data_IF_188244485672
#
_entry.id   IF_188244485672
#
_cell.length_a   1.000
_cell.length_b   1.000
_cell.length_c   1.000
_cell.angle_alpha   90.00
_cell.angle_beta   90.00
_cell.angle_gamma   90.00
#
_symmetry.space_group_name_H-M   'P 1'
#
loop_
_entity.id
_entity.type
_entity.pdbx_description
1 polymer ?
#
# COMPACT_ATOMS: atom_id res chain seq x y z
N UNK A 1 -25.97 -16.94 7.06
CA UNK A 1 -25.77 -15.64 7.80
C UNK A 1 -24.52 -15.79 8.45
N UNK A 2 -23.42 -14.96 7.59
CA UNK A 2 -21.93 -15.00 8.21
C UNK A 2 -22.14 -14.47 9.67
N UNK A 3 -21.49 -15.05 10.35
CA UNK A 3 -21.05 -14.45 11.92
C UNK A 3 -19.55 -13.65 11.48
N UNK A 4 -19.81 -12.48 12.03
CA UNK A 4 -19.22 -11.36 12.08
C UNK A 4 -17.75 -11.66 12.77
N UNK A 5 -16.87 -11.40 11.94
CA UNK A 5 -15.49 -11.74 12.72
C UNK A 5 -14.65 -10.60 13.50
N UNK A 6 -13.84 -11.56 14.34
CA UNK A 6 -13.60 -9.87 15.63
C UNK A 6 -12.16 -10.01 15.54
N UNK A 7 -11.59 -11.86 15.41
CA UNK A 7 -10.27 -12.00 15.35
C UNK A 7 -10.27 -12.62 13.51
N UNK A 8 -9.01 -12.39 13.44
CA UNK A 8 -8.71 -12.89 11.90
C UNK A 8 -7.12 -13.10 11.79
N UNK A 9 -6.84 -14.58 11.40
CA UNK A 9 -5.84 -15.14 11.92
C UNK A 9 -4.92 -15.06 10.59
N UNK A 10 -3.53 -15.31 10.60
CA UNK A 10 -3.11 -15.55 8.83
C UNK A 10 -3.54 -16.29 7.77
N UNK A 11 -4.39 -17.60 8.46
CA UNK A 11 -5.43 -18.33 7.28
C UNK A 11 -6.16 -17.63 7.35
N UNK A 12 -6.69 -16.72 7.48
CA UNK A 12 -8.25 -15.85 7.85
C UNK A 12 -7.90 -15.03 6.56
N UNK A 13 -6.73 -14.37 6.39
CA UNK A 13 -6.48 -13.51 5.64
C UNK A 13 -6.70 -13.81 3.92
N UNK A 14 -7.36 -12.72 3.28
CA UNK A 14 -7.75 -12.90 1.68
C UNK A 14 -6.39 -12.60 0.72
N UNK A 15 -5.69 -13.65 0.29
CA UNK A 15 -4.62 -13.47 -0.39
C UNK A 15 -4.78 -13.25 -2.07
N UNK A 16 -4.13 -12.05 -2.20
CA UNK A 16 -4.13 -11.86 -3.83
C UNK A 16 -2.90 -11.50 -4.53
N UNK A 17 -1.99 -11.76 -5.38
CA UNK A 17 -1.28 -11.62 -5.96
C UNK A 17 -1.64 -10.04 -6.97
N UNK A 18 -0.88 -8.89 -6.67
CA UNK A 18 -0.73 -7.75 -7.39
C UNK A 18 0.61 -7.07 -7.99
N UNK A 19 0.44 -6.99 -9.43
CA UNK A 19 1.38 -6.84 -10.37
C UNK A 19 2.49 -6.27 -9.27
N UNK A 20 2.02 -5.64 -7.87
CA UNK A 20 3.38 -5.10 -7.27
C UNK A 20 4.14 -5.79 -5.77
N UNK A 21 3.08 -6.44 -5.04
CA UNK A 21 2.87 -7.01 -3.96
C UNK A 21 1.81 -8.18 -4.04
N UNK A 22 2.64 -9.30 -2.75
CA UNK A 22 1.47 -10.03 -2.76
C UNK A 22 0.99 -9.41 -1.57
N UNK A 23 -0.42 -9.95 -1.43
CA UNK A 23 -1.43 -8.65 -0.78
C UNK A 23 -2.28 -10.03 0.49
N UNK A 24 -1.84 -9.68 1.64
CA UNK A 24 -2.42 -10.71 2.61
C UNK A 24 -3.62 -9.14 3.04
N UNK A 25 -4.94 -9.51 3.05
CA UNK A 25 -6.16 -8.81 3.36
C UNK A 25 -6.55 -9.46 4.68
N UNK A 26 -6.34 -8.12 5.85
CA UNK A 26 -6.72 -8.85 6.99
C UNK A 26 -8.20 -7.82 7.54
N UNK A 27 -8.50 -6.63 7.42
CA UNK A 27 -9.40 -6.19 7.56
C UNK A 27 -9.82 -5.54 5.98
N UNK A 28 -11.25 -6.16 6.10
CA UNK A 28 -12.07 -5.61 4.64
C UNK A 28 -13.12 -6.44 4.57
N UNK A 29 -14.34 -5.72 3.92
CA UNK A 29 -15.98 -5.85 3.96
C UNK A 29 -16.16 -7.77 3.86
N UNK A 30 -15.17 -8.15 3.14
CA UNK A 30 -15.18 -9.47 2.92
C UNK A 30 -14.56 -11.11 3.86
N UNK A 31 -14.08 -10.00 4.79
CA UNK A 31 -13.05 -10.78 6.23
C UNK A 31 -14.00 -10.35 7.48
N UNK A 32 -14.14 -8.96 7.82
CA UNK A 32 -14.72 -8.20 8.62
C UNK A 32 -16.08 -7.11 8.49
N UNK A 33 -17.11 -6.88 9.55
CA UNK A 33 -17.87 -5.95 9.28
C UNK A 33 -16.92 -4.46 9.80
N UNK A 34 -16.07 -4.25 9.08
CA UNK A 34 -15.26 -2.89 9.28
C UNK A 34 -16.00 -1.46 8.45
N UNK A 35 -16.28 -0.53 9.16
CA UNK A 35 -16.95 0.52 9.13
C UNK A 35 -15.90 1.70 8.47
N UNK A 36 -14.73 1.93 9.03
CA UNK A 36 -13.82 2.94 8.55
C UNK A 36 -12.35 3.08 8.04
N UNK A 37 -11.84 1.11 8.48
CA UNK A 37 -10.43 1.04 8.28
C UNK A 37 -10.22 -0.51 7.30
N UNK A 38 -9.22 0.21 6.71
CA UNK A 38 -8.54 -1.22 5.66
C UNK A 38 -7.46 -1.45 6.06
N UNK A 39 -7.33 -2.61 6.37
CA UNK A 39 -5.71 -3.30 6.59
C UNK A 39 -5.41 -3.91 6.07
N UNK A 40 -4.28 -4.44 5.02
CA UNK A 40 -3.29 -5.25 4.08
C UNK A 40 -2.01 -5.10 4.81
N UNK A 41 -1.54 -6.57 4.72
CA UNK A 41 0.31 -6.76 4.96
C UNK A 41 0.09 -6.84 3.59
N UNK A 42 1.29 -6.31 2.98
CA UNK A 42 1.67 -5.82 1.87
C UNK A 42 3.19 -7.00 1.51
N UNK A 43 3.67 -7.74 0.81
CA UNK A 43 5.03 -8.24 0.59
C UNK A 43 5.99 -7.99 -0.95
N UNK A 44 6.07 -6.99 -0.73
CA UNK A 44 7.09 -6.50 -1.88
C UNK A 44 8.27 -7.39 -1.77
N UNK A 45 8.94 -8.03 -3.65
CA UNK A 45 9.88 -8.56 -3.79
C UNK A 45 11.30 -7.54 -3.99
N UNK A 46 12.01 -8.10 -3.60
CA UNK A 46 13.32 -7.08 -4.01
C UNK A 46 13.13 -6.63 -5.91
N UNK A 47 13.59 -5.44 -5.94
CA UNK A 47 13.56 -4.68 -7.11
C UNK A 47 12.10 -4.29 -7.65
N UNK A 48 11.29 -4.32 -6.50
CA UNK A 48 9.26 -4.21 -7.31
C UNK A 48 9.27 -2.69 -6.94
N UNK A 49 7.96 -2.76 -7.17
CA UNK A 49 7.34 -1.10 -6.76
C UNK A 49 6.00 -0.99 -6.88
N UNK A 50 5.01 -0.13 -5.55
CA UNK A 50 4.24 0.33 -5.91
C UNK A 50 3.98 1.41 -6.32
N UNK A 51 4.24 1.83 -7.88
CA UNK A 51 4.46 3.46 -8.22
C UNK A 51 3.32 4.28 -8.05
N UNK A 52 4.24 5.65 -8.15
CA UNK A 52 3.42 6.63 -7.93
C UNK A 52 1.83 6.45 -8.19
N UNK A 53 0.85 6.50 -6.99
CA UNK A 53 -0.56 6.53 -7.22
C UNK A 53 -1.19 7.44 -6.24
N UNK A 54 -2.42 7.43 -6.40
CA UNK A 54 -3.12 8.64 -5.53
C UNK A 54 -4.66 7.46 -5.00
N UNK A 55 -5.38 7.68 -4.05
CA UNK A 55 -6.58 7.44 -3.22
C UNK A 55 -6.91 8.97 -3.30
N UNK A 56 -7.98 9.18 -3.86
CA UNK A 56 -9.09 10.44 -3.79
C UNK A 56 -9.73 10.87 -2.62
N UNK A 57 -9.92 9.72 -2.22
CA UNK A 57 -11.05 10.12 -0.68
C UNK A 57 -10.16 9.20 0.35
N UNK A 58 -8.99 8.42 0.55
CA UNK A 58 -8.78 7.85 1.58
C UNK A 58 -7.39 8.57 1.98
N UNK A 59 -7.12 8.62 3.36
CA UNK A 59 -5.61 8.88 3.56
C UNK A 59 -4.98 7.26 3.77
N UNK A 60 -3.70 7.03 4.48
CA UNK A 60 -3.21 6.25 4.55
C UNK A 60 -2.35 6.14 5.22
N UNK A 61 -1.72 5.00 6.19
CA UNK A 61 -0.52 4.98 6.76
C UNK A 61 0.04 3.68 6.08
N UNK A 62 1.63 3.96 5.89
CA UNK A 62 2.50 2.51 5.94
C UNK A 62 3.36 2.42 6.77
N UNK A 63 3.20 1.05 7.70
CA UNK A 63 3.69 0.79 8.16
C UNK A 63 5.15 -0.56 8.05
N UNK A 64 6.42 -0.06 8.19
CA UNK A 64 7.31 -1.14 8.14
C UNK A 64 7.28 -2.27 8.89
N UNK A 65 7.03 -3.34 8.28
CA UNK A 65 7.72 -4.48 9.22
C UNK A 65 9.13 -5.16 9.21
N UNK A 66 9.13 -5.42 8.13
CA UNK A 66 10.77 -5.94 7.73
C UNK A 66 11.17 -5.38 6.26
N UNK A 67 12.61 -5.18 6.41
CA UNK A 67 12.81 -4.57 5.26
C UNK A 67 13.29 -3.04 5.56
N UNK A 68 13.51 -3.07 3.92
CA UNK A 68 13.88 -1.42 3.80
C UNK A 68 12.64 -0.77 3.06
N UNK A 69 12.16 0.08 2.85
CA UNK A 69 11.58 1.00 1.72
C UNK A 69 11.59 2.10 1.56
N UNK A 70 11.95 2.35 -0.01
CA UNK A 70 11.98 3.89 -0.26
C UNK A 70 10.95 4.50 -0.28
N UNK A 71 9.67 5.47 0.68
CA UNK A 71 8.64 6.32 0.58
C UNK A 71 8.33 6.95 0.38
N UNK A 72 8.11 7.71 -1.20
CA UNK A 72 7.47 8.88 -1.04
C UNK A 72 6.02 9.37 -0.99
N UNK A 73 6.02 10.59 -0.08
CA UNK A 73 4.75 11.50 -0.35
C UNK A 73 4.87 12.68 -0.90
N UNK A 74 3.58 13.33 -1.88
CA UNK A 74 4.19 13.82 -3.02
C UNK A 74 5.69 13.91 -3.80
N UNK A 75 6.46 15.02 -3.05
CA UNK A 75 7.97 15.06 -3.94
C UNK A 75 9.17 14.62 -2.72
N UNK A 76 8.40 14.71 -1.62
CA UNK A 76 9.26 13.87 -0.43
C UNK A 76 9.89 12.96 -0.46
N UNK A 77 10.60 12.03 0.03
CA UNK A 77 11.01 10.08 0.12
C UNK A 77 11.95 10.55 1.04
N UNK A 78 12.10 9.10 1.93
CA UNK A 78 13.38 8.60 2.75
C UNK A 78 13.10 7.05 2.61
N UNK A 79 14.46 6.35 2.78
CA UNK A 79 14.16 5.28 3.46
C UNK A 79 13.67 4.92 4.67
N UNK A 80 12.73 4.22 5.04
CA UNK A 80 12.05 3.47 5.87
C UNK A 80 12.15 2.43 6.14
N UNK A 81 12.97 1.89 7.94
CA UNK A 81 12.82 0.49 7.94
C UNK A 81 11.75 -0.03 8.87
N UNK A 82 12.02 -1.43 9.72
CA UNK A 82 11.22 -1.55 10.64
C UNK A 82 10.78 -0.54 11.45
N UNK A 83 9.60 -0.35 12.08
CA UNK A 83 9.35 0.35 12.90
C UNK A 83 8.92 1.99 12.50
N UNK A 84 9.01 2.02 11.62
CA UNK A 84 8.91 3.16 10.91
C UNK A 84 7.54 3.61 10.18
N UNK A 85 7.42 4.63 9.81
CA UNK A 85 5.84 4.51 9.07
C UNK A 85 6.17 6.31 8.24
N UNK A 86 5.01 6.00 7.31
CA UNK A 86 4.57 7.29 6.40
C UNK A 86 3.02 7.74 6.91
N UNK A 87 2.94 8.67 7.10
CA UNK A 87 1.42 9.12 6.48
C UNK A 87 0.82 9.97 5.49
N UNK A 88 0.01 9.73 4.61
CA UNK A 88 -0.50 9.63 3.43
C UNK A 88 -1.51 10.15 3.47
N UNK A 89 -1.35 11.91 3.20
CA UNK A 89 -2.88 12.76 3.41
C UNK A 89 -3.99 11.77 2.81
N UNK A 90 -5.03 12.37 2.56
CA UNK A 90 -6.05 12.01 1.28
C UNK A 90 -5.77 12.91 0.14
N UNK A 91 -5.51 12.12 -0.65
CA UNK A 91 -5.71 12.36 -2.26
C UNK A 91 -4.58 12.51 -2.61
N UNK A 92 -2.93 12.90 -1.68
CA UNK A 92 -1.54 13.12 -2.02
C UNK A 92 -0.97 11.87 -2.81
N UNK A 93 -0.32 11.84 -3.74
CA UNK A 93 0.09 10.98 -4.59
C UNK A 93 1.42 10.75 -3.98
N UNK A 94 1.85 8.99 -3.88
CA UNK A 94 2.46 8.52 -3.14
C UNK A 94 3.22 7.29 -3.88
N UNK A 95 4.06 6.35 -3.53
CA UNK A 95 4.80 5.27 -4.17
C UNK A 95 6.01 4.70 -3.08
N UNK A 96 5.80 3.51 -3.11
CA UNK A 96 6.45 2.99 -2.39
C UNK A 96 7.38 1.88 -3.29
N UNK A 97 8.89 2.04 -3.51
CA UNK A 97 9.63 1.12 -3.92
C UNK A 97 11.13 0.34 -3.09
N UNK A 98 11.25 -0.29 -3.42
CA UNK A 98 12.25 -1.64 -2.94
C UNK A 98 13.35 -1.80 -3.60
N UNK A 99 14.31 -0.69 -4.01
CA UNK A 99 15.75 -1.20 -4.28
C UNK A 99 16.76 -1.91 -4.22
N UNK A 100 16.05 -2.69 -2.80
CA UNK A 100 17.52 -3.38 -2.19
C UNK A 100 16.92 -4.72 -2.28
N UNK A 101 17.82 -5.65 -1.98
CA UNK A 101 18.22 -6.93 -1.94
C UNK A 101 16.96 -8.21 -1.64
N UNK A 102 16.65 -7.53 -0.53
CA UNK A 102 15.52 -8.18 0.19
C UNK A 102 14.43 -7.54 0.60
N UNK A 103 13.66 -8.83 0.34
CA UNK A 103 11.74 -8.52 0.68
C UNK A 103 11.71 -7.11 1.91
N UNK A 104 10.76 -6.01 0.80
CA UNK A 104 10.10 -5.34 1.92
C UNK A 104 8.55 -6.12 2.40
N UNK A 105 8.72 -5.71 3.68
CA UNK A 105 7.28 -6.24 4.46
C UNK A 105 6.53 -4.82 5.26
N UNK A 106 5.11 -4.05 4.81
CA UNK A 106 4.68 -3.24 5.33
C UNK A 106 2.75 -3.68 6.02
N UNK A 107 2.68 -3.15 6.16
CA UNK A 107 1.18 -3.04 6.45
C UNK A 107 0.29 -1.57 5.83
N UNK A 108 -0.50 -1.67 5.01
CA UNK A 108 -1.04 -0.74 4.86
C UNK A 108 -2.28 -0.54 5.13
N UNK A 109 -2.75 0.81 5.82
CA UNK A 109 -3.83 1.00 6.60
C UNK A 109 -4.46 2.28 6.02
N UNK A 110 -5.52 2.27 5.62
CA UNK A 110 -6.28 2.74 4.79
C UNK A 110 -7.80 3.48 5.36
N UNK A 111 -8.32 4.37 5.07
CA UNK A 111 -9.80 4.96 5.41
C UNK A 111 -10.08 5.77 4.66
N UNK A 112 -11.45 6.89 4.57
CA UNK A 112 -12.76 5.40 4.92
C UNK A 112 -12.42 4.14 4.07
N UNK A 113 -13.10 2.97 4.80
CA UNK A 113 -12.97 1.18 4.03
C UNK A 113 -13.97 1.66 2.79
N UNK A 114 -15.09 2.42 2.90
CA UNK A 114 -16.07 2.23 1.66
C UNK A 114 -15.73 3.96 0.99
N UNK A 115 -15.37 3.91 -0.49
CA UNK A 115 -15.03 5.09 -1.05
C UNK A 115 -15.66 4.96 -2.27
N UNK A 116 -15.87 6.13 -2.83
CA UNK A 116 -16.15 6.00 -4.20
C UNK A 116 -15.19 5.88 -5.44
N UNK A 117 -15.91 5.00 -6.22
CA UNK A 117 -14.95 4.91 -7.53
C UNK A 117 -14.09 6.32 -8.02
N UNK A 118 -12.96 6.05 -8.37
CA UNK A 118 -12.20 4.94 -8.68
C UNK A 118 -11.14 5.30 -7.43
N UNK A 119 -10.71 3.63 -6.71
CA UNK A 119 -10.20 4.09 -5.15
C UNK A 119 -8.91 4.32 -5.05
N UNK A 120 -8.58 4.22 -6.18
CA UNK A 120 -7.13 4.40 -7.06
C UNK A 120 -6.94 5.15 -7.85
N UNK A 121 -5.97 5.90 -8.28
CA UNK A 121 -5.52 6.36 -9.46
C UNK A 121 -4.29 6.36 -9.75
N UNK A 122 -3.30 5.60 -10.80
CA UNK A 122 -2.20 6.11 -11.38
C UNK A 122 -1.65 7.12 -11.74
N UNK A 123 -0.37 7.55 -11.24
CA UNK A 123 -0.07 9.09 -11.11
C UNK A 123 1.29 8.80 -11.84
N UNK A 124 1.70 7.35 -11.85
CA UNK A 124 3.10 7.18 -12.48
C UNK A 124 3.60 7.80 -13.71
N UNK A 125 2.62 8.06 -14.79
CA UNK A 125 2.91 8.31 -15.83
C UNK A 125 2.28 10.38 -16.20
N UNK A 126 2.22 10.75 -15.08
CA UNK A 126 1.95 12.20 -14.70
C UNK A 126 3.59 13.16 -14.49
N UNK A 127 3.64 14.21 -14.82
CA UNK A 127 4.81 14.72 -14.28
C UNK A 127 4.12 15.41 -13.38
N UNK A 128 5.32 15.94 -11.99
CA UNK A 128 6.22 15.07 -11.97
C UNK A 128 6.96 14.22 -12.02
N UNK A 129 5.80 13.18 -11.85
CA UNK A 129 6.48 11.60 -11.32
C UNK A 129 6.70 10.69 -12.02
N UNK A 130 6.50 10.95 -13.30
CA UNK A 130 7.03 10.51 -14.56
C UNK A 130 8.49 10.60 -14.49
N UNK A 131 9.10 11.18 -14.05
CA UNK A 131 10.68 11.79 -14.25
C UNK A 131 11.17 11.46 -12.87
N UNK A 132 10.63 11.11 -12.13
CA UNK A 132 11.00 11.29 -10.51
C UNK A 132 12.04 9.87 -9.99
N UNK A 133 11.23 8.77 -11.02
CA UNK A 133 11.58 7.24 -10.38
C UNK A 133 11.42 6.25 -12.09
N UNK A 134 11.94 6.81 -12.78
CA UNK A 134 11.66 6.22 -14.30
C UNK A 134 13.04 4.99 -14.69
N UNK A 135 13.70 4.76 -13.51
CA UNK A 135 14.35 4.27 -13.17
C UNK A 135 13.86 2.53 -12.98
N UNK A 136 12.46 2.37 -12.37
CA UNK A 136 12.14 1.35 -11.97
C UNK A 136 11.23 1.15 -13.72
N UNK A 137 11.15 -0.29 -13.59
CA UNK A 137 10.11 -0.62 -14.67
C UNK A 137 8.82 -0.52 -14.56
N UNK A 138 8.11 -0.08 -15.45
CA UNK A 138 6.96 -0.07 -15.48
C UNK A 138 6.44 -1.42 -15.32
N UNK A 139 5.49 -1.59 -14.59
CA UNK A 139 4.51 -3.10 -14.16
C UNK A 139 3.74 -2.80 -14.89
N UNK A 140 3.54 -4.68 -15.83
CA UNK A 140 2.74 -4.89 -16.82
C UNK A 140 1.44 -5.78 -16.03
#
# INVERSE_FOLDING_TARGET
MNSLRRFVTATDAVRFQSPWTLEEWLCRADVVDNKQLLLVRANMEPHRSHPFHKHPTREELIYIISGQGEQWVGKEHRILKAGEMAFIPQGEVHGTYNPFDEKLVFLAILAPSDAPEPGIVDMSKEEPWASLRKDFPAVT
#
